data_IF_366325022396
#
_entry.id   IF_366325022396
#
_cell.length_a   1.000
_cell.length_b   1.000
_cell.length_c   1.000
_cell.angle_alpha   90.00
_cell.angle_beta   90.00
_cell.angle_gamma   90.00
#
_symmetry.space_group_name_H-M   'P 1'
#
loop_
_entity.id
_entity.type
_entity.pdbx_description
1 polymer ?
#
# COMPACT_ATOMS: atom_id res chain seq x y z
N UNK A 1 -60.31 -13.53 -52.94
CA UNK A 1 -59.18 -13.28 -51.90
C UNK A 1 -58.97 -14.51 -50.42
N UNK A 2 -57.93 -14.81 -51.05
CA UNK A 2 -57.61 -15.85 -49.88
C UNK A 2 -56.40 -15.73 -49.01
N UNK A 3 -56.44 -16.01 -47.65
CA UNK A 3 -55.50 -15.90 -47.04
C UNK A 3 -54.51 -17.15 -46.69
N UNK A 4 -52.90 -16.66 -47.04
CA UNK A 4 -51.41 -17.63 -47.03
C UNK A 4 -51.94 -17.90 -45.42
N UNK A 5 -51.18 -19.23 -45.12
CA UNK A 5 -50.66 -19.95 -44.54
C UNK A 5 -49.54 -19.99 -44.31
N UNK A 6 -48.99 -19.76 -43.40
CA UNK A 6 -47.15 -19.69 -43.35
C UNK A 6 -47.00 -19.77 -41.44
N UNK A 7 -46.13 -20.78 -41.29
CA UNK A 7 -45.35 -20.80 -40.33
C UNK A 7 -45.04 -20.65 -39.14
N UNK A 8 -45.50 -21.43 -37.86
CA UNK A 8 -45.23 -22.11 -36.44
C UNK A 8 -44.45 -23.09 -36.32
N UNK A 9 -43.49 -23.76 -36.70
CA UNK A 9 -42.78 -24.73 -36.78
C UNK A 9 -40.81 -23.92 -36.34
N UNK A 10 -41.06 -23.31 -36.20
CA UNK A 10 -39.69 -22.72 -35.60
C UNK A 10 -39.23 -22.29 -34.10
N UNK A 11 -40.03 -22.45 -33.48
CA UNK A 11 -40.01 -22.19 -32.04
C UNK A 11 -39.97 -23.11 -30.82
N UNK A 12 -40.02 -24.44 -31.08
CA UNK A 12 -40.06 -25.25 -30.48
C UNK A 12 -38.32 -26.07 -30.38
N UNK A 13 -37.19 -26.18 -31.34
CA UNK A 13 -36.05 -26.14 -31.02
C UNK A 13 -35.26 -25.59 -30.61
N UNK A 14 -35.65 -24.26 -30.61
CA UNK A 14 -34.82 -23.12 -29.75
C UNK A 14 -35.41 -23.16 -28.57
N UNK A 15 -36.14 -23.68 -27.86
CA UNK A 15 -36.66 -23.68 -26.54
C UNK A 15 -35.81 -25.00 -25.98
N UNK A 16 -35.52 -26.47 -26.96
CA UNK A 16 -35.08 -27.61 -26.29
C UNK A 16 -33.55 -27.46 -26.17
N UNK A 17 -32.76 -26.81 -27.17
CA UNK A 17 -31.38 -26.28 -27.00
C UNK A 17 -31.16 -25.47 -25.81
N UNK A 18 -32.21 -24.36 -25.53
CA UNK A 18 -31.98 -23.62 -24.11
C UNK A 18 -31.99 -24.44 -22.88
N UNK A 19 -32.71 -25.58 -22.94
CA UNK A 19 -33.26 -26.10 -21.88
C UNK A 19 -32.08 -27.07 -21.50
N UNK A 20 -31.51 -27.28 -22.39
CA UNK A 20 -30.60 -28.56 -22.33
C UNK A 20 -29.17 -27.76 -21.62
N UNK A 21 -28.87 -26.06 -22.38
CA UNK A 21 -27.61 -25.89 -22.47
C UNK A 21 -27.62 -25.20 -20.56
N UNK A 22 -28.98 -24.99 -20.35
CA UNK A 22 -29.12 -24.51 -18.88
C UNK A 22 -28.83 -25.52 -17.82
N UNK A 23 -29.50 -26.79 -18.31
CA UNK A 23 -29.53 -27.97 -17.48
C UNK A 23 -28.00 -28.44 -17.47
N UNK A 24 -27.26 -28.56 -18.13
CA UNK A 24 -25.53 -29.02 -18.30
C UNK A 24 -24.84 -27.87 -17.68
N UNK A 25 -24.96 -26.39 -17.85
CA UNK A 25 -24.85 -25.39 -16.73
C UNK A 25 -24.92 -25.50 -15.85
N UNK A 26 -26.30 -26.43 -14.79
CA UNK A 26 -26.37 -26.28 -13.34
C UNK A 26 -25.47 -27.35 -13.32
N UNK A 27 -25.52 -28.77 -13.93
CA UNK A 27 -24.85 -29.97 -13.56
C UNK A 27 -23.25 -29.59 -13.13
N UNK A 28 -22.90 -28.70 -13.86
CA UNK A 28 -21.41 -28.11 -13.77
C UNK A 28 -20.97 -27.08 -12.16
N UNK A 29 -21.88 -26.75 -12.08
CA UNK A 29 -22.24 -25.51 -10.63
C UNK A 29 -22.11 -26.90 -9.56
N UNK A 30 -23.16 -27.51 -9.97
CA UNK A 30 -23.44 -28.26 -9.02
C UNK A 30 -21.81 -29.43 -8.61
N UNK A 31 -21.70 -30.12 -9.47
CA UNK A 31 -20.40 -30.75 -9.30
C UNK A 31 -19.04 -29.88 -9.09
N UNK A 32 -18.70 -28.76 -9.43
CA UNK A 32 -18.17 -27.75 -8.39
C UNK A 32 -18.26 -27.39 -7.34
N UNK A 33 -19.68 -27.37 -6.38
CA UNK A 33 -19.83 -27.43 -5.88
C UNK A 33 -19.66 -28.71 -4.79
N UNK A 34 -19.80 -29.67 -4.78
CA UNK A 34 -20.05 -31.27 -4.22
C UNK A 34 -18.45 -31.50 -4.20
N UNK A 35 -17.60 -30.81 -5.34
CA UNK A 35 -16.28 -31.04 -5.08
C UNK A 35 -15.70 -30.50 -4.36
N UNK A 36 -16.22 -29.47 -3.77
CA UNK A 36 -15.67 -28.55 -2.31
C UNK A 36 -14.17 -27.93 -2.72
N UNK A 37 -14.19 -27.88 -4.07
CA UNK A 37 -13.03 -27.46 -4.37
C UNK A 37 -12.21 -26.09 -4.50
N UNK A 38 -11.68 -25.76 -3.43
CA UNK A 38 -11.27 -24.41 -2.70
C UNK A 38 -10.56 -23.88 -3.87
N UNK A 39 -11.54 -22.55 -4.32
CA UNK A 39 -11.29 -21.44 -5.38
C UNK A 39 -9.70 -21.49 -6.25
N UNK A 40 -9.11 -22.74 -6.89
CA UNK A 40 -7.99 -22.70 -7.81
C UNK A 40 -8.29 -21.28 -8.35
N UNK A 41 -7.60 -20.16 -8.34
CA UNK A 41 -7.69 -19.01 -9.11
C UNK A 41 -7.36 -19.35 -10.38
N UNK A 42 -7.19 -18.79 -11.31
CA UNK A 42 -7.35 -19.10 -13.18
C UNK A 42 -5.97 -19.49 -13.01
N UNK A 43 -5.40 -20.88 -13.51
CA UNK A 43 -4.14 -21.06 -14.03
C UNK A 43 -4.04 -20.77 -15.72
N UNK A 44 -3.02 -19.87 -15.84
CA UNK A 44 -2.66 -19.82 -17.40
C UNK A 44 -3.06 -20.89 -17.99
N UNK A 45 -3.51 -21.07 -18.76
CA UNK A 45 -3.57 -21.70 -20.06
C UNK A 45 -1.81 -22.06 -20.70
N UNK A 46 -1.18 -22.98 -20.08
CA UNK A 46 -0.36 -23.34 -20.89
C UNK A 46 -0.66 -24.61 -21.70
N UNK A 47 -1.40 -23.95 -22.85
CA UNK A 47 -1.12 -24.70 -24.08
C UNK A 47 -0.60 -24.08 -25.10
N UNK A 48 1.20 -24.16 -24.86
CA UNK A 48 2.00 -24.14 -26.30
C UNK A 48 3.12 -25.19 -25.89
N UNK A 49 3.10 -26.02 -26.74
CA UNK A 49 4.17 -27.23 -26.83
C UNK A 49 3.66 -26.77 -28.80
N UNK A 50 5.33 -26.96 -29.36
CA UNK A 50 5.33 -27.70 -30.20
C UNK A 50 6.93 -28.28 -28.96
N UNK A 51 7.49 -28.88 -29.10
CA UNK A 51 8.42 -29.61 -28.63
C UNK A 51 9.37 -30.11 -30.04
N UNK A 52 10.68 -28.83 -30.14
CA UNK A 52 11.32 -29.17 -31.23
C UNK A 52 12.08 -30.33 -30.75
N UNK A 53 12.13 -31.21 -32.00
CA UNK A 53 13.24 -32.34 -31.21
C UNK A 53 14.69 -32.53 -31.03
N UNK A 54 15.05 -33.21 -30.39
CA UNK A 54 16.38 -33.42 -29.64
C UNK A 54 17.28 -33.09 -30.71
N UNK A 55 17.48 -33.50 -31.91
CA UNK A 55 18.45 -33.45 -32.70
C UNK A 55 19.10 -31.85 -33.21
N UNK A 56 18.19 -30.89 -33.18
CA UNK A 56 19.03 -29.44 -33.28
C UNK A 56 18.89 -28.67 -32.68
N UNK A 57 19.21 -29.20 -31.37
CA UNK A 57 20.28 -28.23 -30.39
C UNK A 57 21.71 -28.55 -30.52
N UNK A 58 22.17 -29.46 -31.41
CA UNK A 58 23.85 -29.79 -31.03
C UNK A 58 24.28 -29.78 -32.83
N UNK A 59 23.46 -28.87 -33.58
CA UNK A 59 24.22 -29.00 -34.84
C UNK A 59 25.07 -28.02 -35.06
N UNK A 60 26.46 -28.80 -34.29
CA UNK A 60 27.75 -27.76 -35.27
C UNK A 60 27.87 -26.67 -35.16
N UNK A 61 28.42 -25.81 -33.95
CA UNK A 61 28.69 -24.75 -33.85
C UNK A 61 30.42 -24.52 -35.08
N UNK A 62 30.15 -24.13 -36.09
CA UNK A 62 30.94 -23.89 -37.14
C UNK A 62 32.08 -23.40 -36.62
N UNK A 63 33.75 -23.53 -36.40
CA UNK A 63 34.52 -23.16 -36.05
C UNK A 63 34.90 -21.50 -36.52
N UNK A 64 34.50 -20.54 -36.03
CA UNK A 64 35.03 -19.22 -36.53
C UNK A 64 36.59 -19.18 -35.93
N UNK A 65 37.53 -18.88 -36.59
CA UNK A 65 39.06 -18.61 -36.26
C UNK A 65 38.99 -17.73 -35.17
N UNK A 66 39.25 -17.49 -34.08
CA UNK A 66 39.92 -16.56 -32.80
C UNK A 66 40.88 -15.92 -33.37
N UNK A 67 41.02 -14.46 -33.84
CA UNK A 67 41.89 -13.56 -33.79
C UNK A 67 42.75 -13.90 -32.33
N UNK A 68 44.24 -14.24 -32.72
CA UNK A 68 45.52 -14.10 -32.20
C UNK A 68 45.00 -13.49 -30.43
N UNK A 69 45.05 -14.65 -29.88
CA UNK A 69 44.60 -13.53 -28.19
C UNK A 69 45.74 -13.32 -28.09
N UNK A 70 46.11 -11.74 -27.88
CA UNK A 70 46.78 -10.83 -27.23
C UNK A 70 47.03 -11.74 -25.61
N UNK A 71 48.78 -12.29 -25.37
CA UNK A 71 49.22 -12.16 -24.33
C UNK A 71 49.19 -11.66 -23.39
N UNK A 72 47.70 -12.43 -22.15
CA UNK A 72 47.45 -11.67 -21.06
C UNK A 72 48.76 -11.68 -19.97
N UNK A 73 49.38 -11.18 -19.85
CA UNK A 73 50.28 -11.01 -18.88
C UNK A 73 49.51 -11.50 -17.61
N UNK A 74 50.36 -12.79 -17.09
CA UNK A 74 50.11 -13.00 -15.93
C UNK A 74 50.40 -12.08 -14.50
N UNK A 75 49.44 -11.73 -13.86
CA UNK A 75 49.67 -10.96 -12.46
C UNK A 75 51.20 -11.49 -11.81
N UNK A 76 52.25 -10.61 -12.05
CA UNK A 76 53.12 -11.17 -11.43
C UNK A 76 53.17 -11.43 -9.53
N UNK A 77 52.91 -12.33 -9.29
CA UNK A 77 52.46 -12.39 -7.79
C UNK A 77 53.67 -11.94 -6.96
N UNK A 78 53.30 -11.09 -6.35
CA UNK A 78 54.09 -10.48 -5.58
C UNK A 78 54.11 -11.11 -4.19
N UNK A 79 55.29 -11.17 -3.51
CA UNK A 79 55.36 -11.95 -2.06
C UNK A 79 55.50 -10.57 -1.03
N UNK A 80 54.82 -10.45 -0.01
CA UNK A 80 54.72 -9.49 1.04
C UNK A 80 55.99 -9.95 1.68
N UNK A 81 56.26 -9.02 2.76
CA UNK A 81 57.51 -8.69 3.08
C UNK A 81 57.64 -9.64 4.28
N UNK A 82 57.05 -10.56 4.84
CA UNK A 82 56.73 -11.83 5.53
C UNK A 82 57.31 -12.87 5.03
N UNK A 83 57.14 -13.45 3.77
CA UNK A 83 57.43 -14.43 2.48
C UNK A 83 55.82 -15.47 2.83
N UNK A 84 54.79 -14.83 3.16
CA UNK A 84 53.84 -15.63 3.45
C UNK A 84 52.55 -14.69 1.84
N UNK A 85 52.41 -16.40 1.09
CA UNK A 85 51.77 -15.75 -0.16
C UNK A 85 50.14 -15.12 0.09
N UNK A 86 50.67 -13.36 -0.25
CA UNK A 86 49.35 -13.20 0.12
C UNK A 86 48.20 -13.44 -1.41
N UNK A 87 47.72 -14.42 -1.30
CA UNK A 87 46.55 -14.45 -2.49
C UNK A 87 45.71 -12.88 -2.60
N UNK A 88 45.91 -12.70 -3.86
CA UNK A 88 45.58 -11.38 -4.43
C UNK A 88 44.42 -11.23 -4.26
N UNK A 89 43.30 -11.57 -3.32
CA UNK A 89 41.91 -11.58 -2.85
C UNK A 89 41.72 -10.98 -1.67
N UNK A 90 42.14 -9.70 -1.04
CA UNK A 90 41.75 -9.50 0.17
C UNK A 90 40.37 -8.68 0.68
N UNK A 91 39.90 -8.04 -1.12
CA UNK A 91 38.56 -7.47 -0.91
C UNK A 91 38.06 -7.31 -2.61
N UNK A 92 38.91 -8.29 -3.21
CA UNK A 92 38.90 -8.82 -4.61
C UNK A 92 37.19 -9.75 -4.89
N UNK A 93 37.07 -9.01 -6.39
CA UNK A 93 35.63 -10.06 -6.86
C UNK A 93 36.65 -11.49 -6.71
N UNK A 94 35.92 -13.04 -6.37
CA UNK A 94 36.50 -13.95 -5.90
C UNK A 94 36.12 -14.79 -7.28
N UNK A 95 36.62 -15.06 -8.29
CA UNK A 95 36.83 -15.96 -9.29
C UNK A 95 36.02 -17.25 -9.29
N UNK A 96 34.40 -16.71 -9.09
CA UNK A 96 33.51 -17.88 -9.04
C UNK A 96 32.47 -17.80 -9.89
N UNK A 97 31.49 -18.59 -10.47
CA UNK A 97 30.48 -18.28 -11.37
C UNK A 97 29.40 -16.70 -10.20
N UNK A 98 29.38 -16.07 -11.45
CA UNK A 98 28.12 -15.05 -10.45
C UNK A 98 27.34 -15.95 -10.09
N UNK A 99 27.08 -15.10 -8.65
CA UNK A 99 25.71 -15.52 -7.92
C UNK A 99 24.50 -15.87 -8.54
N UNK A 100 23.53 -16.46 -8.44
CA UNK A 100 22.34 -16.55 -8.93
C UNK A 100 21.67 -15.13 -8.69
N UNK A 101 20.62 -14.59 -9.94
CA UNK A 101 19.84 -13.28 -9.84
C UNK A 101 19.07 -13.23 -8.51
N UNK A 102 18.58 -14.70 -7.45
CA UNK A 102 18.02 -14.86 -6.67
C UNK A 102 18.40 -14.72 -5.24
N UNK A 103 19.63 -14.54 -5.64
CA UNK A 103 20.89 -14.15 -4.22
C UNK A 103 21.25 -12.94 -4.83
N UNK A 104 20.95 -11.78 -5.56
CA UNK A 104 21.89 -10.54 -5.42
C UNK A 104 21.32 -9.59 -4.48
N UNK A 105 19.85 -9.43 -4.11
CA UNK A 105 19.52 -8.72 -3.21
C UNK A 105 19.48 -9.12 -1.93
N UNK A 106 20.50 -10.16 -1.41
CA UNK A 106 21.02 -10.79 -0.24
C UNK A 106 22.24 -9.49 0.42
N UNK A 107 22.94 -9.54 -0.83
CA UNK A 107 24.50 -8.95 -0.84
C UNK A 107 24.46 -7.59 -1.28
N UNK A 108 23.29 -7.19 -1.56
CA UNK A 108 23.27 -5.60 -2.24
C UNK A 108 23.17 -5.02 -0.82
N UNK A 109 22.80 -5.56 0.23
CA UNK A 109 21.94 -4.32 1.82
C UNK A 109 23.17 -5.24 2.44
N UNK A 110 24.62 -5.18 2.43
CA UNK A 110 25.17 -6.15 3.47
C UNK A 110 26.54 -6.20 3.56
N UNK A 111 27.42 -5.33 2.89
CA UNK A 111 28.88 -4.72 3.09
C UNK A 111 28.96 -3.62 2.62
N UNK A 112 29.71 -2.89 4.03
CA UNK A 112 30.26 -2.94 4.83
C UNK A 112 30.55 -2.16 6.01
N UNK A 113 30.15 -2.67 7.30
CA UNK A 113 30.56 -1.70 8.24
C UNK A 113 28.97 -1.70 9.47
N UNK A 114 29.28 -3.12 10.28
CA UNK A 114 28.69 -3.51 11.38
C UNK A 114 29.23 -2.49 12.21
N UNK A 115 29.07 -1.62 13.85
CA UNK A 115 27.60 -1.96 14.46
C UNK A 115 26.63 -0.76 15.20
N UNK A 116 27.05 0.22 14.08
CA UNK A 116 25.92 1.73 13.98
C UNK A 116 24.98 1.38 13.27
N UNK A 117 23.22 1.60 13.56
CA UNK A 117 22.48 1.29 12.37
C UNK A 117 22.31 2.59 11.45
N UNK A 118 23.02 3.34 10.49
CA UNK A 118 23.00 4.36 10.17
C UNK A 118 21.70 4.83 9.27
N UNK A 119 21.39 3.67 8.37
CA UNK A 119 20.23 3.04 7.50
C UNK A 119 19.21 3.51 8.70
N UNK A 120 19.03 3.29 9.75
CA UNK A 120 17.74 3.56 10.55
C UNK A 120 17.68 4.97 10.85
N UNK A 121 18.22 5.49 11.09
CA UNK A 121 18.46 7.08 11.31
C UNK A 121 18.08 7.73 9.73
N UNK A 122 18.67 7.77 8.92
CA UNK A 122 18.51 8.19 7.46
C UNK A 122 16.70 7.74 7.15
N UNK A 123 16.42 6.86 7.72
CA UNK A 123 14.86 5.82 7.84
C UNK A 123 14.03 6.87 7.97
N UNK A 124 14.52 6.91 9.46
CA UNK A 124 13.40 7.74 10.38
C UNK A 124 13.35 9.54 10.01
N UNK A 125 14.66 9.58 9.73
CA UNK A 125 14.60 11.27 9.42
C UNK A 125 13.74 11.35 7.88
N UNK A 126 14.15 10.31 6.57
CA UNK A 126 13.44 10.75 5.53
C UNK A 126 11.89 10.11 5.98
N UNK A 127 11.12 9.36 6.66
CA UNK A 127 9.87 9.01 7.00
C UNK A 127 9.55 10.55 7.57
N UNK A 128 9.95 11.36 8.59
CA UNK A 128 9.29 12.50 9.30
C UNK A 128 9.34 13.56 7.98
N UNK A 129 10.60 13.58 7.14
CA UNK A 129 10.62 14.66 5.98
C UNK A 129 9.41 13.94 4.88
N UNK A 130 8.85 12.86 4.66
CA UNK A 130 8.05 12.00 3.55
C UNK A 130 6.80 12.50 4.60
N UNK A 131 6.75 13.15 5.51
CA UNK A 131 5.07 12.65 6.36
C UNK A 131 5.12 14.26 7.05
N UNK A 132 6.13 15.11 6.90
CA UNK A 132 6.10 16.58 7.45
C UNK A 132 4.72 17.39 6.95
N UNK A 133 4.57 17.15 5.25
CA UNK A 133 3.79 18.04 4.87
C UNK A 133 2.22 18.29 5.25
N UNK A 134 1.73 16.71 5.32
CA UNK A 134 0.60 15.86 6.07
C UNK A 134 0.27 16.42 7.16
N UNK A 135 1.09 15.88 7.89
CA UNK A 135 0.68 16.61 9.27
C UNK A 135 0.86 17.56 9.84
N UNK A 136 1.54 18.83 8.96
CA UNK A 136 1.12 20.14 8.99
C UNK A 136 -0.47 20.91 8.48
N UNK A 137 -1.12 19.83 7.82
CA UNK A 137 -2.65 20.19 7.59
C UNK A 137 -3.25 19.22 8.50
N UNK A 138 -3.13 18.27 9.53
CA UNK A 138 -3.80 17.70 10.66
C UNK A 138 -4.49 18.71 11.47
N UNK A 139 -5.09 18.02 12.22
CA UNK A 139 -5.70 18.42 13.64
C UNK A 139 -3.96 18.32 14.55
N UNK A 140 -3.38 19.64 15.38
CA UNK A 140 -2.36 19.59 16.34
C UNK A 140 -2.49 17.96 17.37
N UNK A 141 -1.76 16.73 16.80
CA UNK A 141 -1.15 16.35 18.50
C UNK A 141 -1.53 17.53 19.43
N UNK A 142 -1.91 16.80 20.49
CA UNK A 142 -1.80 17.93 22.19
C UNK A 142 -0.48 18.26 22.16
N UNK A 143 0.19 17.61 21.47
CA UNK A 143 2.17 18.09 21.46
C UNK A 143 3.15 18.22 20.41
N UNK A 144 2.20 18.56 19.25
CA UNK A 144 2.66 18.53 18.07
C UNK A 144 3.72 19.66 17.36
N UNK A 145 4.35 20.51 19.03
CA UNK A 145 5.25 21.57 18.95
C UNK A 145 6.45 20.89 18.79
N UNK A 146 7.28 21.43 18.08
CA UNK A 146 8.75 21.12 17.64
C UNK A 146 9.65 20.54 18.57
N UNK A 147 9.36 19.85 19.82
CA UNK A 147 9.60 19.71 20.80
C UNK A 147 10.52 18.12 20.66
N UNK A 148 11.40 18.12 20.17
CA UNK A 148 12.53 16.90 19.98
C UNK A 148 12.40 15.42 20.78
N UNK A 149 11.22 16.06 22.27
CA UNK A 149 11.46 14.93 23.38
C UNK A 149 10.05 14.84 23.43
N UNK A 150 9.42 13.06 23.22
CA UNK A 150 8.26 12.68 23.50
C UNK A 150 7.76 13.27 24.46
N UNK A 151 6.50 13.10 24.69
CA UNK A 151 5.76 13.41 26.14
C UNK A 151 5.64 11.95 26.77
N UNK A 152 5.50 12.76 28.17
CA UNK A 152 5.99 11.24 29.10
C UNK A 152 4.67 10.00 28.68
N UNK A 153 3.68 10.71 28.47
CA UNK A 153 2.30 9.72 27.78
C UNK A 153 2.81 8.71 26.55
N UNK A 154 3.67 9.57 26.13
CA UNK A 154 3.93 8.85 24.66
C UNK A 154 4.95 7.43 25.06
N UNK A 155 6.11 8.09 26.13
CA UNK A 155 6.84 7.21 26.16
C UNK A 155 6.53 5.81 27.17
N UNK A 156 5.58 5.93 28.06
CA UNK A 156 5.01 4.97 28.81
C UNK A 156 4.12 4.31 27.16
N UNK A 157 3.52 4.90 26.12
CA UNK A 157 2.50 4.03 25.42
C UNK A 157 3.60 3.43 25.15
N UNK A 158 5.05 3.60 24.67
CA UNK A 158 5.94 2.87 23.93
C UNK A 158 6.64 1.78 24.53
N UNK A 159 6.45 2.19 25.79
CA UNK A 159 6.89 1.12 26.54
C UNK A 159 5.89 0.11 26.73
N UNK A 160 4.70 0.06 26.76
CA UNK A 160 3.74 -0.42 26.59
C UNK A 160 3.69 -1.52 26.07
N UNK A 161 3.82 -0.64 24.19
CA UNK A 161 3.82 -1.75 23.48
C UNK A 161 5.08 -2.32 23.09
N UNK A 162 6.54 -2.18 23.80
CA UNK A 162 7.49 -2.94 23.38
C UNK A 162 7.57 -4.16 24.98
N UNK A 163 6.55 -4.22 25.85
CA UNK A 163 5.84 -4.99 26.32
C UNK A 163 5.37 -6.59 25.91
N UNK A 164 4.82 -6.19 24.54
CA UNK A 164 4.11 -7.62 23.60
C UNK A 164 5.10 -7.22 22.36
N UNK A 165 6.36 -8.11 21.91
CA UNK A 165 6.95 -7.94 21.07
C UNK A 165 6.57 -8.87 20.16
N UNK A 166 5.87 -8.83 19.10
CA UNK A 166 5.43 -10.35 18.16
C UNK A 166 4.24 -10.17 17.37
N UNK A 167 4.12 -11.16 17.08
CA UNK A 167 2.55 -11.50 16.38
C UNK A 167 1.79 -12.34 17.25
N UNK A 168 2.17 -12.70 17.84
CA UNK A 168 0.95 -13.37 18.57
C UNK A 168 0.53 -12.54 19.73
N UNK A 169 1.76 -11.79 20.68
CA UNK A 169 1.16 -10.64 21.34
C UNK A 169 0.31 -9.27 20.95
N UNK A 170 -0.18 -9.15 19.64
CA UNK A 170 -0.87 -8.59 19.36
C UNK A 170 -2.38 -8.69 19.59
N UNK A 171 -2.57 -10.01 19.75
CA UNK A 171 -3.89 -10.24 20.45
C UNK A 171 -4.17 -9.73 21.64
N UNK A 172 -3.68 -10.12 22.72
CA UNK A 172 -3.27 -9.75 23.99
C UNK A 172 -3.15 -8.45 24.22
N UNK A 173 -2.49 -7.71 23.53
CA UNK A 173 -2.27 -6.36 23.04
C UNK A 173 -3.85 -5.33 23.27
N UNK A 174 -4.33 -5.83 22.07
CA UNK A 174 -5.80 -5.77 21.74
C UNK A 174 -6.65 -5.84 22.71
N UNK A 175 -6.57 -6.88 24.05
CA UNK A 175 -7.39 -6.99 24.62
C UNK A 175 -7.21 -6.61 25.66
N UNK A 176 -5.98 -6.66 26.21
CA UNK A 176 -5.24 -5.80 27.54
C UNK A 176 -5.09 -4.50 27.46
N UNK A 177 -4.80 -4.16 26.17
CA UNK A 177 -4.09 -2.63 26.28
C UNK A 177 -5.06 -1.68 25.58
N UNK A 178 -5.38 -1.64 24.68
CA UNK A 178 -6.65 -1.04 23.50
C UNK A 178 -7.82 -0.23 24.08
N UNK A 179 -8.51 -1.22 25.17
CA UNK A 179 -9.74 -0.44 25.63
C UNK A 179 -9.30 0.23 26.50
N UNK A 180 -7.90 0.44 27.37
CA UNK A 180 -7.47 1.59 28.07
C UNK A 180 -7.14 3.23 27.74
N UNK A 181 -6.62 2.87 26.22
CA UNK A 181 -6.17 4.00 26.06
C UNK A 181 -6.97 4.59 24.87
N UNK A 182 -7.57 6.17 25.51
CA UNK A 182 -8.24 7.01 24.89
C UNK A 182 -7.86 7.29 23.22
N UNK A 183 -8.69 7.25 22.61
CA UNK A 183 -8.83 7.62 20.50
C UNK A 183 -7.86 8.57 20.38
N UNK A 184 -7.47 9.74 20.74
CA UNK A 184 -6.44 10.61 20.81
C UNK A 184 -5.19 10.19 21.32
N UNK A 185 -5.06 9.33 22.19
CA UNK A 185 -3.81 8.61 22.48
C UNK A 185 -3.13 7.68 21.79
N UNK A 186 -4.08 6.96 21.03
CA UNK A 186 -4.55 6.05 20.04
C UNK A 186 -3.61 6.62 19.03
N UNK A 187 -4.14 7.69 18.79
CA UNK A 187 -3.88 8.26 17.31
C UNK A 187 -2.40 8.99 17.23
N UNK A 188 -2.01 9.42 18.34
CA UNK A 188 -0.78 10.16 18.63
C UNK A 188 0.48 8.82 18.69
N UNK A 189 0.07 7.86 19.18
CA UNK A 189 1.13 6.87 19.30
C UNK A 189 1.25 6.26 17.76
N UNK A 190 0.36 6.03 17.09
CA UNK A 190 0.47 5.81 15.80
C UNK A 190 0.52 6.93 14.75
N UNK A 191 0.98 7.95 14.91
CA UNK A 191 1.53 8.68 14.38
C UNK A 191 3.03 8.98 15.06
N UNK A 192 3.19 8.78 15.84
CA UNK A 192 4.68 8.86 16.44
C UNK A 192 5.87 7.60 15.44
N UNK A 193 4.76 6.21 15.96
CA UNK A 193 4.88 4.92 15.52
C UNK A 193 5.29 5.02 13.91
N UNK A 194 4.67 5.75 13.33
CA UNK A 194 4.79 5.86 11.63
C UNK A 194 5.81 7.07 11.40
N UNK A 195 6.80 7.50 11.98
CA UNK A 195 7.82 8.31 11.74
C UNK A 195 9.67 7.07 12.33
N UNK A 196 9.00 6.70 13.70
CA UNK A 196 9.90 6.38 14.38
C UNK A 196 10.11 4.75 14.53
N UNK A 197 9.24 3.64 14.33
CA UNK A 197 9.30 2.80 14.36
C UNK A 197 7.82 1.87 13.72
N UNK A 198 7.38 1.38 12.89
CA UNK A 198 5.64 1.64 12.05
C UNK A 198 5.82 0.06 12.75
N UNK A 199 4.19 0.65 13.45
CA UNK A 199 3.77 -1.11 14.25
C UNK A 199 3.34 -2.13 12.58
N UNK A 200 3.66 -3.54 13.22
CA UNK A 200 3.12 -4.33 12.40
C UNK A 200 1.45 -3.92 12.01
N UNK A 201 1.11 -4.44 11.03
CA UNK A 201 -0.36 -4.35 10.77
C UNK A 201 -1.20 -4.97 11.84
N UNK A 202 -1.11 -5.96 12.32
CA UNK A 202 -1.50 -6.56 13.27
C UNK A 202 -1.85 -5.81 14.72
N UNK A 203 -0.67 -4.91 15.07
CA UNK A 203 -0.61 -4.13 16.42
C UNK A 203 -1.62 -3.04 15.44
N UNK A 204 -1.26 -2.19 14.86
CA UNK A 204 -2.01 -0.76 13.66
C UNK A 204 -3.52 -1.19 13.84
N UNK A 205 -4.03 -2.19 13.36
CA UNK A 205 -5.81 -3.12 13.20
C UNK A 205 -6.12 -2.85 14.41
N UNK A 206 -5.52 -3.35 15.49
CA UNK A 206 -5.71 -3.15 17.06
C UNK A 206 -5.94 -1.94 17.68
N UNK A 207 -5.10 -1.28 17.25
CA UNK A 207 -5.35 0.48 17.47
C UNK A 207 -6.80 0.75 17.29
N UNK A 208 -7.08 0.46 15.86
CA UNK A 208 -7.99 0.90 15.20
C UNK A 208 -9.37 0.82 15.64
N UNK A 209 -10.29 1.51 15.90
CA UNK A 209 -11.54 0.72 15.90
C UNK A 209 -12.35 0.41 14.62
N UNK A 210 -13.49 -0.52 15.56
CA UNK A 210 -14.39 -1.26 14.60
C UNK A 210 -14.10 -0.23 13.49
N UNK A 211 -14.32 1.20 13.08
CA UNK A 211 -14.45 1.49 11.63
C UNK A 211 -12.89 1.45 10.75
N UNK A 212 -12.08 0.66 11.04
CA UNK A 212 -10.88 0.41 10.92
C UNK A 212 -9.90 2.19 10.54
N UNK A 213 -10.38 3.20 11.80
CA UNK A 213 -9.05 4.01 11.78
C UNK A 213 -9.60 4.30 13.40
N UNK A 214 -8.65 5.25 13.76
CA UNK A 214 -8.89 5.96 15.36
C UNK A 214 -8.78 7.40 15.06
N UNK A 215 -9.34 7.74 16.00
CA UNK A 215 -9.71 9.38 16.04
C UNK A 215 -10.19 9.94 14.39
N UNK A 216 -10.75 9.44 13.62
CA UNK A 216 -11.03 9.47 12.07
C UNK A 216 -9.65 9.57 11.30
N UNK A 217 -8.60 9.04 11.67
CA UNK A 217 -7.58 8.57 10.87
C UNK A 217 -6.55 7.18 10.68
N UNK A 218 -6.05 6.99 9.77
CA UNK A 218 -5.33 5.76 9.32
C UNK A 218 -4.13 6.15 8.81
N UNK A 219 -3.04 5.90 9.42
CA UNK A 219 -1.38 6.08 8.91
C UNK A 219 -0.89 4.44 9.06
N UNK A 220 -0.62 4.29 7.55
CA UNK A 220 -0.01 2.75 7.62
C UNK A 220 1.36 3.06 6.66
N UNK A 221 2.44 2.41 7.50
CA UNK A 221 3.73 2.44 6.92
C UNK A 221 4.36 1.46 6.90
N UNK A 222 5.26 1.53 5.72
CA UNK A 222 6.29 0.18 5.45
C UNK A 222 5.46 -0.84 4.11
N UNK A 223 6.78 -1.50 3.60
CA UNK A 223 6.49 -2.48 2.22
C UNK A 223 5.94 -4.08 3.17
N UNK A 224 6.08 -4.46 4.34
CA UNK A 224 5.47 -5.10 5.25
C UNK A 224 3.45 -4.76 5.62
N UNK A 225 3.75 -3.48 5.88
CA UNK A 225 2.46 -3.36 6.05
C UNK A 225 1.13 -3.41 4.65
N UNK A 226 -0.19 -3.87 4.88
CA UNK A 226 -0.83 -4.27 3.96
C UNK A 226 -2.46 -4.14 4.70
N UNK A 227 -3.00 -2.98 3.86
CA UNK A 227 -4.23 -2.88 4.10
C UNK A 227 -5.28 -4.08 3.62
N UNK A 228 -6.21 -4.65 4.46
CA UNK A 228 -6.81 -5.60 4.36
C UNK A 228 -7.62 -5.07 3.07
N UNK A 229 -8.14 -6.14 2.17
CA UNK A 229 -9.05 -5.19 1.19
C UNK A 229 -10.31 -4.70 1.79
N UNK A 230 -10.97 -5.78 2.69
CA UNK A 230 -12.17 -5.08 3.04
C UNK A 230 -12.62 -4.18 4.66
N UNK A 231 -11.42 -3.59 4.79
CA UNK A 231 -10.98 -2.87 5.82
C UNK A 231 -12.27 -1.51 5.85
N UNK A 232 -12.20 -0.81 4.87
CA UNK A 232 -13.12 0.25 5.06
C UNK A 232 -14.88 -0.76 4.00
N UNK A 233 -14.89 -1.45 3.92
CA UNK A 233 -16.33 -2.34 3.80
C UNK A 233 -16.99 -2.95 5.17
N UNK A 234 -16.32 -2.65 5.96
CA UNK A 234 -17.11 -3.24 6.80
C UNK A 234 -17.83 -2.89 7.45
N UNK A 235 -19.42 -3.49 7.45
CA UNK A 235 -20.73 -3.04 7.71
C UNK A 235 -20.80 -2.89 9.00
N UNK A 236 -20.75 -1.34 9.12
CA UNK A 236 -21.34 -0.31 10.36
C UNK A 236 -22.40 -0.69 11.10
N UNK A 237 -23.32 -2.15 10.60
CA UNK A 237 -24.25 -2.68 11.40
C UNK A 237 -24.07 -4.18 11.34
N UNK A 238 -23.23 -4.89 12.30
CA UNK A 238 -23.47 -6.45 13.07
C UNK A 238 -24.13 -6.06 14.39
N UNK A 239 -25.41 -4.47 13.96
CA UNK A 239 -26.21 -4.95 15.14
C UNK A 239 -26.23 -6.86 15.26
N UNK A 240 -25.82 -7.31 16.16
CA UNK A 240 -26.31 -8.33 16.55
C UNK A 240 -27.59 -8.12 16.35
N UNK A 241 -28.59 -9.56 15.43
CA UNK A 241 -30.00 -9.05 15.03
C UNK A 241 -30.40 -9.37 17.14
N UNK A 242 -31.28 -8.59 17.41
CA UNK A 242 -31.87 -8.70 18.87
C UNK A 242 -32.83 -9.80 18.68
N UNK A 243 -33.11 -11.15 18.15
CA UNK A 243 -33.38 -12.40 17.83
C UNK A 243 -32.94 -12.98 18.90
N UNK A 244 -32.10 -12.47 20.14
CA UNK A 244 -32.02 -13.59 21.08
C UNK A 244 -33.54 -13.25 21.92
N UNK A 245 -33.92 -14.05 22.33
CA UNK A 245 -35.37 -14.01 23.20
C UNK A 245 -34.86 -13.06 24.07
N UNK A 246 -36.10 -12.32 24.32
CA UNK A 246 -36.29 -11.72 25.79
C UNK A 246 -36.35 -12.21 26.90
N UNK A 247 -35.18 -12.26 27.19
CA UNK A 247 -35.01 -12.83 28.66
C UNK A 247 -35.16 -11.75 29.30
N UNK A 248 -36.68 -12.15 29.84
CA UNK A 248 -37.53 -11.18 31.08
C UNK A 248 -35.99 -10.66 31.94
N UNK A 249 -35.52 -9.64 31.90
CA UNK A 249 -34.51 -9.16 32.85
C UNK A 249 -35.75 -8.72 34.59
N UNK A 250 -35.81 -10.00 34.48
CA UNK A 250 -35.95 -9.82 36.12
C UNK A 250 -35.34 -8.67 36.52
N UNK A 251 -36.51 -7.44 36.97
CA UNK A 251 -36.20 -6.44 37.84
C UNK A 251 -35.06 -6.75 39.05
N UNK A 252 -33.70 -6.14 38.39
CA UNK A 252 -32.59 -6.54 40.02
C UNK A 252 -32.55 -4.60 40.05
N UNK A 253 -32.92 -5.10 41.21
CA UNK A 253 -32.88 -3.52 42.05
C UNK A 253 -31.86 -2.15 41.64
N UNK A 254 -32.61 -1.39 40.87
CA UNK A 254 -31.71 -0.19 41.45
C UNK A 254 -30.99 0.08 42.45
N UNK A 255 -29.62 -0.29 42.23
CA UNK A 255 -28.73 0.37 43.42
C UNK A 255 -28.61 1.85 42.81
N UNK A 256 -29.37 3.03 43.71
CA UNK A 256 -29.58 3.98 43.87
C UNK A 256 -28.18 4.87 44.22
N UNK A 257 -26.82 4.37 44.21
CA UNK A 257 -25.82 4.91 43.74
C UNK A 257 -24.91 4.60 42.93
N UNK A 258 -25.32 4.83 41.90
CA UNK A 258 -24.85 5.13 40.36
C UNK A 258 -25.24 6.78 40.31
N UNK A 259 -25.42 7.61 40.86
CA UNK A 259 -25.75 8.85 40.52
C UNK A 259 -24.20 9.65 40.86
N UNK A 260 -24.31 10.02 39.35
CA UNK A 260 -23.15 11.75 39.40
C UNK A 260 -21.41 11.04 39.71
N UNK A 261 -20.97 10.08 38.76
CA UNK A 261 -19.90 10.82 37.96
C UNK A 261 -19.53 11.53 36.92
N UNK A 262 -19.74 13.37 37.87
CA UNK A 262 -20.13 14.61 37.14
C UNK A 262 -18.60 14.41 36.40
N UNK A 263 -17.36 14.02 36.31
CA UNK A 263 -16.13 14.32 35.44
C UNK A 263 -16.09 13.30 34.13
N UNK A 264 -17.52 12.25 33.83
CA UNK A 264 -17.34 11.16 32.76
C UNK A 264 -18.09 12.00 31.93
N UNK A 265 -18.12 12.55 30.67
CA UNK A 265 -19.18 12.43 29.50
C UNK A 265 -19.83 11.59 29.30
N UNK A 266 -20.84 11.55 30.13
CA UNK A 266 -21.99 10.34 29.27
C UNK A 266 -21.67 9.16 28.28
N UNK A 267 -21.51 8.05 28.98
CA UNK A 267 -20.58 7.24 27.42
C UNK A 267 -21.71 6.76 26.86
N UNK A 268 -23.05 7.59 26.87
CA UNK A 268 -23.90 6.99 26.08
C UNK A 268 -23.54 8.41 24.76
N UNK A 269 -23.44 7.22 23.37
CA UNK A 269 -23.44 8.01 22.34
C UNK A 269 -22.30 8.43 21.48
N UNK A 270 -20.94 8.54 22.03
CA UNK A 270 -19.82 9.08 21.20
C UNK A 270 -20.10 8.59 19.85
N UNK A 271 -20.78 9.27 19.00
CA UNK A 271 -20.94 8.51 17.77
C UNK A 271 -19.59 8.84 16.66
N UNK A 272 -19.43 7.79 16.31
CA UNK A 272 -17.95 7.26 16.13
C UNK A 272 -17.88 8.20 14.78
N UNK A 273 -16.66 9.18 14.75
CA UNK A 273 -15.92 9.85 13.92
C UNK A 273 -15.80 9.48 12.68
N UNK A 274 -16.35 10.36 11.21
CA UNK A 274 -15.71 9.38 10.12
C UNK A 274 -14.64 9.62 9.67
N UNK A 275 -13.69 8.50 8.87
CA UNK A 275 -12.67 8.82 8.33
C UNK A 275 -12.43 10.07 7.92
N UNK A 276 -11.48 10.83 7.95
CA UNK A 276 -11.12 11.87 7.04
C UNK A 276 -9.66 11.62 6.57
N UNK A 277 -8.58 10.94 7.38
CA UNK A 277 -7.44 11.10 6.97
C UNK A 277 -6.65 9.68 6.82
N UNK A 278 -5.85 9.78 5.61
CA UNK A 278 -5.54 8.04 4.93
C UNK A 278 -4.62 8.51 4.84
N UNK A 279 -3.07 7.89 5.11
CA UNK A 279 -1.78 8.08 4.86
C UNK A 279 -1.21 6.93 4.59
N UNK A 280 -0.51 6.53 3.28
CA UNK A 280 0.02 5.45 2.94
C UNK A 280 1.51 6.03 2.88
N UNK A 281 2.27 5.16 3.28
CA UNK A 281 3.95 5.09 2.96
C UNK A 281 4.84 3.76 2.73
N UNK A 282 5.11 3.50 1.23
CA UNK A 282 5.67 2.74 1.67
C UNK A 282 4.89 1.16 0.94
N UNK A 283 3.54 1.38 0.80
CA UNK A 283 2.33 0.32 1.02
C UNK A 283 2.27 0.46 -0.51
N UNK A 284 1.82 -1.58 -0.71
CA UNK A 284 1.47 -1.75 -2.00
C UNK A 284 -0.19 -1.57 -2.03
N UNK A 285 -0.76 -0.82 -2.71
CA UNK A 285 -1.88 0.07 -2.98
C UNK A 285 -2.59 -0.69 -4.11
N UNK A 286 -3.61 -2.33 -4.39
CA UNK A 286 -4.33 -2.58 -4.67
C UNK A 286 -5.34 -1.54 -5.55
N UNK A 287 -5.65 -1.34 -6.66
CA UNK A 287 -6.80 -0.69 -7.29
C UNK A 287 -7.85 -1.10 -6.77
N UNK A 288 -8.51 -2.47 -6.21
CA UNK A 288 -9.72 -2.61 -5.03
C UNK A 288 -9.74 -1.94 -4.27
N UNK A 289 -8.53 -1.84 -3.26
CA UNK A 289 -8.42 -0.74 -1.71
C UNK A 289 -8.86 0.58 -2.51
N UNK A 290 -8.04 0.74 -3.56
CA UNK A 290 -8.35 2.72 -3.87
C UNK A 290 -9.77 2.59 -4.03
N UNK A 291 -10.31 1.87 -4.74
CA UNK A 291 -12.00 2.30 -5.11
C UNK A 291 -13.16 1.89 -4.23
N UNK A 292 -12.61 1.43 -2.34
CA UNK A 292 -13.41 1.29 -1.48
C UNK A 292 -12.86 2.23 -0.25
N UNK A 293 -12.30 3.25 -1.00
CA UNK A 293 -11.54 4.52 0.20
C UNK A 293 -12.91 4.98 0.78
N UNK A 294 -12.98 5.34 1.61
CA UNK A 294 -14.12 6.23 2.01
C UNK A 294 -14.22 7.49 1.60
N UNK A 295 -15.72 7.83 0.81
CA UNK A 295 -15.59 9.04 0.43
C UNK A 295 -15.89 10.46 1.46
N UNK A 296 -15.39 10.20 2.77
CA UNK A 296 -15.70 11.41 4.00
C UNK A 296 -14.35 11.58 3.64
N UNK A 297 -13.40 11.15 3.38
CA UNK A 297 -11.66 11.40 3.19
C UNK A 297 -11.79 13.38 2.76
N UNK A 298 -10.42 13.82 3.22
CA UNK A 298 -10.24 15.05 3.47
C UNK A 298 -9.01 15.41 3.07
N UNK A 299 -8.47 14.18 3.58
CA UNK A 299 -6.43 14.41 3.90
C UNK A 299 -6.58 12.87 3.07
N UNK A 300 -5.48 12.80 1.98
CA UNK A 300 -4.86 11.71 1.18
C UNK A 300 -3.70 11.78 1.27
N UNK A 301 -2.79 10.58 2.11
CA UNK A 301 -1.50 10.96 1.56
C UNK A 301 -0.93 9.62 0.84
N UNK A 302 -0.60 9.49 -0.52
CA UNK A 302 -0.28 8.13 -1.11
C UNK A 302 1.29 8.40 -1.35
N UNK A 303 2.33 8.06 -0.26
CA UNK A 303 3.67 8.67 -0.63
C UNK A 303 4.53 7.46 -0.66
N UNK A 304 5.59 7.25 -1.75
CA UNK A 304 6.47 6.64 -1.93
C UNK A 304 6.04 4.90 -2.55
N UNK A 305 4.55 4.62 -2.99
CA UNK A 305 3.83 3.75 -3.28
C UNK A 305 4.55 3.10 -4.66
N UNK A 306 5.08 1.66 -4.63
CA UNK A 306 5.63 1.16 -5.29
C UNK A 306 5.31 0.46 -6.52
N UNK A 307 3.63 0.60 -6.55
CA UNK A 307 2.91 -0.14 -7.76
C UNK A 307 2.20 1.34 -8.22
N UNK A 308 2.37 1.52 -9.64
CA UNK A 308 1.13 2.38 -10.46
C UNK A 308 -0.20 2.13 -9.62
N UNK A 309 -0.32 3.44 -9.33
CA UNK A 309 -1.93 3.75 -8.47
C UNK A 309 -2.78 4.63 -9.95
N UNK A 310 -4.37 4.01 -10.32
CA UNK A 310 -4.88 4.69 -10.92
C UNK A 310 -5.55 6.01 -10.17
N UNK A 311 -4.85 7.19 -9.38
CA UNK A 311 -4.95 7.91 -9.17
C UNK A 311 -6.41 9.03 -9.68
N UNK A 312 -6.36 9.13 -10.92
CA UNK A 312 -7.27 9.67 -11.98
C UNK A 312 -8.71 9.15 -11.62
N UNK A 313 -8.92 8.48 -10.61
CA UNK A 313 -10.02 7.88 -10.27
C UNK A 313 -10.66 8.29 -9.02
N UNK A 314 -9.57 8.99 -8.54
CA UNK A 314 -10.10 9.41 -6.86
C UNK A 314 -10.76 10.74 -6.75
N UNK A 315 -11.49 11.44 -7.76
CA UNK A 315 -12.09 12.81 -7.98
C UNK A 315 -13.16 12.09 -7.56
N UNK A 316 -13.37 10.90 -8.08
CA UNK A 316 -14.88 10.38 -8.08
C UNK A 316 -15.22 9.56 -7.07
N UNK A 317 -14.28 8.75 -6.23
CA UNK A 317 -14.00 8.17 -5.00
C UNK A 317 -14.16 8.77 -3.52
N UNK A 318 -13.37 9.66 -3.54
CA UNK A 318 -12.81 10.80 -2.54
C UNK A 318 -13.10 12.31 -3.12
N UNK A 319 -14.39 12.60 -3.14
CA UNK A 319 -14.84 14.16 -3.86
C UNK A 319 -14.51 15.15 -2.98
N UNK A 320 -14.20 14.62 -1.42
CA UNK A 320 -14.15 15.65 -0.46
C UNK A 320 -12.20 16.06 -0.11
N UNK A 321 -11.42 15.60 -0.37
CA UNK A 321 -10.51 15.61 -0.49
C UNK A 321 -9.59 17.40 -0.60
N UNK A 322 -9.45 17.54 0.26
CA UNK A 322 -8.61 19.23 0.78
C UNK A 322 -7.28 19.18 0.57
N UNK A 323 -6.71 18.54 0.53
CA UNK A 323 -5.15 17.57 0.80
C UNK A 323 -4.48 16.50 0.38
N UNK A 324 -3.65 16.29 -0.81
CA UNK A 324 -3.25 15.21 -1.70
C UNK A 324 -2.20 15.30 -1.96
N UNK A 325 -1.28 14.18 -0.84
CA UNK A 325 -0.11 14.24 -1.06
C UNK A 325 0.01 13.16 -1.87
N UNK A 326 1.25 13.51 -2.97
CA UNK A 326 1.37 12.34 -3.99
C UNK A 326 2.85 12.22 -3.89
N UNK A 327 4.08 12.40 -3.18
CA UNK A 327 5.22 12.70 -3.04
C UNK A 327 5.98 11.48 -3.34
N UNK A 328 7.34 11.71 -3.92
CA UNK A 328 8.38 10.24 -3.88
C UNK A 328 7.55 9.18 -4.61
N UNK A 329 6.42 9.68 -5.62
CA UNK A 329 6.19 8.42 -6.48
C UNK A 329 6.72 8.40 -7.93
N UNK A 330 8.03 8.07 -8.33
CA UNK A 330 8.90 8.19 -9.47
C UNK A 330 7.78 7.77 -10.61
N UNK A 331 6.96 6.89 -10.64
CA UNK A 331 5.92 6.59 -11.41
C UNK A 331 5.38 7.82 -12.01
N UNK A 332 5.20 8.64 -11.53
CA UNK A 332 4.41 10.42 -11.63
C UNK A 332 5.06 10.87 -12.91
N UNK A 333 6.38 10.73 -13.00
CA UNK A 333 7.43 11.53 -13.98
C UNK A 333 7.65 11.02 -15.18
N UNK A 334 7.35 9.74 -14.98
CA UNK A 334 7.76 8.99 -16.03
C UNK A 334 6.83 8.35 -17.10
N UNK A 335 7.18 9.13 -18.66
CA UNK A 335 6.69 8.72 -19.72
C UNK A 335 6.32 7.05 -19.80
N UNK A 336 4.56 6.80 -20.03
CA UNK A 336 4.29 5.49 -19.95
C UNK A 336 4.49 5.21 -21.82
N UNK A 337 5.35 4.53 -21.98
CA UNK A 337 5.42 4.36 -23.88
C UNK A 337 3.94 4.55 -24.32
N UNK A 338 4.11 5.44 -25.17
CA UNK A 338 2.63 5.95 -25.87
C UNK A 338 1.92 7.00 -25.21
N UNK A 339 1.83 6.57 -23.97
CA UNK A 339 0.92 7.38 -23.28
C UNK A 339 0.72 8.64 -22.55
N UNK A 340 -0.27 9.80 -21.93
CA UNK A 340 -0.03 10.63 -21.68
C UNK A 340 0.14 10.37 -20.45
N UNK A 341 0.80 11.32 -19.53
CA UNK A 341 1.75 10.69 -18.16
C UNK A 341 0.05 10.65 -17.44
N UNK A 342 0.40 9.88 -16.19
CA UNK A 342 -0.62 9.30 -15.15
C UNK A 342 -1.49 10.87 -15.03
N UNK A 343 -0.71 12.33 -14.96
CA UNK A 343 -0.89 13.40 -14.48
C UNK A 343 -1.49 13.91 -15.07
N UNK A 344 -1.91 13.98 -16.81
CA UNK A 344 -2.30 14.33 -18.01
C UNK A 344 -4.00 13.59 -17.78
N UNK A 345 -4.41 12.45 -17.59
CA UNK A 345 -5.40 11.56 -17.32
C UNK A 345 -6.60 12.23 -16.44
N UNK A 346 -5.88 13.72 -15.28
CA UNK A 346 -6.64 13.63 -14.20
C UNK A 346 -7.74 14.76 -14.77
N UNK A 347 -8.54 14.90 -14.48
CA UNK A 347 -9.57 15.70 -14.81
C UNK A 347 -10.06 16.60 -13.28
N UNK A 348 -8.70 17.40 -13.08
CA UNK A 348 -8.56 18.47 -12.06
C UNK A 348 -9.49 19.57 -11.76
N UNK A 349 -10.59 19.96 -12.60
CA UNK A 349 -11.88 20.47 -12.90
C UNK A 349 -12.44 19.84 -11.25
N UNK A 350 -12.27 18.19 -11.25
CA UNK A 350 -13.67 17.82 -10.75
C UNK A 350 -13.01 17.76 -9.21
N UNK A 351 -12.10 18.39 -8.26
CA UNK A 351 -11.39 18.73 -7.34
C UNK A 351 -11.85 19.59 -7.01
N UNK A 352 -12.43 20.12 -6.32
CA UNK A 352 -13.23 21.69 -6.26
C UNK A 352 -12.92 21.71 -5.06
N UNK A 353 -12.44 20.70 -4.08
CA UNK A 353 -12.43 21.55 -2.60
C UNK A 353 -10.67 21.08 -2.80
N UNK A 354 -9.69 20.66 -3.26
CA UNK A 354 -8.72 20.50 -2.92
C UNK A 354 -8.28 21.64 -3.07
N UNK A 355 -6.92 21.64 -2.03
CA UNK A 355 -6.49 23.20 -2.01
C UNK A 355 -5.07 23.15 -2.01
N UNK A 356 -4.27 21.88 -1.37
CA UNK A 356 -2.77 21.78 -1.18
C UNK A 356 -3.06 20.21 -2.33
N UNK A 357 -1.69 19.93 -3.38
CA UNK A 357 -1.28 19.53 -4.11
C UNK A 357 0.61 18.96 -3.79
N UNK A 358 0.74 17.93 -3.19
CA UNK A 358 1.93 17.65 -3.13
C UNK A 358 2.76 16.85 -3.81
N UNK A 359 3.84 17.01 -4.40
CA UNK A 359 4.61 16.83 -5.58
C UNK A 359 6.05 15.97 -5.19
N UNK A 360 6.55 16.24 -3.83
CA UNK A 360 7.67 16.41 -3.37
C UNK A 360 8.57 14.74 -4.44
N UNK A 361 10.07 15.03 -4.59
CA UNK A 361 10.15 13.94 -5.36
C UNK A 361 9.65 13.07 -6.31
N UNK A 362 8.39 13.96 -7.15
CA UNK A 362 7.92 13.27 -8.28
C UNK A 362 8.77 13.07 -9.57
N UNK A 363 9.60 14.58 -9.78
CA UNK A 363 9.80 14.49 -11.20
C UNK A 363 9.30 15.16 -11.91
N UNK A 364 7.88 15.71 -11.52
CA UNK A 364 6.37 16.12 -12.26
C UNK A 364 7.48 17.74 -12.21
N UNK A 365 7.29 18.63 -13.52
CA UNK A 365 7.78 19.65 -13.79
C UNK A 365 6.38 21.09 -13.65
N UNK A 366 6.49 22.03 -13.49
CA UNK A 366 5.88 23.35 -13.20
C UNK A 366 4.35 23.86 -14.09
N UNK A 367 4.86 22.80 -15.18
CA UNK A 367 3.40 23.13 -16.31
C UNK A 367 2.36 22.46 -15.30
N UNK A 368 2.41 21.34 -15.05
CA UNK A 368 1.42 20.99 -14.25
C UNK A 368 0.47 21.59 -13.04
N UNK A 369 1.31 23.13 -12.84
CA UNK A 369 1.13 24.43 -11.73
C UNK A 369 -0.06 24.93 -12.72
N UNK A 370 -0.06 25.37 -14.35
CA UNK A 370 -1.38 25.67 -14.79
C UNK A 370 -2.42 25.17 -15.12
N UNK A 371 -2.12 23.70 -14.90
CA UNK A 371 -3.11 22.81 -15.25
C UNK A 371 -4.17 22.51 -14.42
N UNK A 372 -3.69 22.46 -13.06
CA UNK A 372 -4.66 22.06 -11.49
C UNK A 372 -5.09 23.68 -11.65
N UNK A 373 -4.81 24.56 -11.63
CA UNK A 373 -5.11 26.10 -11.65
C UNK A 373 -6.11 26.21 -12.95
N UNK A 374 -6.58 25.71 -13.98
CA UNK A 374 -7.01 26.04 -14.88
C UNK A 374 -8.09 26.29 -14.65
N UNK A 375 -9.02 27.79 -14.53
CA UNK A 375 -10.57 27.95 -14.26
C UNK A 375 -10.40 27.63 -12.69
N UNK A 376 -9.88 27.71 -11.98
CA UNK A 376 -10.17 27.95 -10.73
C UNK A 376 -10.10 29.18 -9.93
N UNK A 377 -11.05 29.55 -9.20
CA UNK A 377 -11.27 31.03 -8.51
C UNK A 377 -10.00 30.78 -7.20
N UNK A 378 -9.65 30.04 -6.78
CA UNK A 378 -8.79 29.71 -5.50
C UNK A 378 -8.12 28.75 -6.00
N UNK A 379 -6.36 29.15 -5.92
CA UNK A 379 -5.25 28.36 -6.56
C UNK A 379 -5.30 27.37 -5.49
N UNK A 380 -4.94 26.15 -5.96
CA UNK A 380 -4.34 24.94 -5.31
C UNK A 380 -2.45 25.30 -5.24
N UNK A 381 -2.48 25.38 -3.75
CA UNK A 381 -0.98 25.23 -3.50
C UNK A 381 -0.37 24.19 -3.91
N UNK A 382 0.78 23.92 -4.66
CA UNK A 382 1.55 23.23 -5.06
C UNK A 382 2.88 23.03 -4.96
N UNK A 383 2.92 21.80 -3.66
CA UNK A 383 4.00 21.76 -3.28
C UNK A 383 5.45 20.96 -3.87
N UNK A 384 6.48 21.40 -4.20
CA UNK A 384 7.93 19.98 -4.57
C UNK A 384 7.84 20.12 -5.73
N UNK A 385 7.40 20.90 -6.93
CA UNK A 385 7.13 21.34 -7.91
C UNK A 385 9.01 21.75 -8.22
N UNK A 386 9.32 20.87 -9.78
CA UNK A 386 10.57 21.19 -9.87
C UNK A 386 10.93 21.86 -11.30
N UNK A 387 11.85 22.96 -11.55
CA UNK A 387 11.82 23.65 -12.35
C UNK A 387 12.20 22.91 -14.16
N UNK A 388 11.86 23.34 -14.73
CA UNK A 388 11.44 22.14 -15.79
C UNK A 388 12.95 21.93 -16.60
N UNK A 389 13.79 23.31 -16.29
CA UNK A 389 14.91 22.82 -16.76
C UNK A 389 15.70 21.63 -15.74
N UNK A 390 16.06 21.31 -14.92
CA UNK A 390 16.15 20.41 -13.75
C UNK A 390 15.30 19.25 -14.13
N UNK A 391 14.17 19.09 -14.15
CA UNK A 391 13.31 18.06 -14.68
C UNK A 391 13.80 17.30 -15.97
N UNK A 392 14.32 18.18 -17.29
CA UNK A 392 14.67 17.27 -18.37
C UNK A 392 15.83 17.30 -18.42
N UNK A 393 17.15 17.78 -17.51
CA UNK A 393 18.18 17.26 -17.04
C UNK A 393 18.18 15.74 -16.73
N UNK A 394 17.48 15.62 -15.77
CA UNK A 394 17.08 14.37 -14.91
C UNK A 394 16.85 13.27 -15.77
N UNK A 395 16.11 13.28 -17.07
CA UNK A 395 15.42 12.16 -18.27
C UNK A 395 16.75 12.43 -18.64
N UNK A 396 17.46 12.73 -19.49
CA UNK A 396 19.08 12.75 -19.83
C UNK A 396 20.12 11.71 -19.39
N UNK A 397 20.19 12.05 -18.10
CA UNK A 397 21.26 10.68 -17.57
C UNK A 397 20.67 9.73 -16.97
N UNK A 398 19.28 9.31 -17.33
CA UNK A 398 18.77 7.65 -17.17
C UNK A 398 18.73 6.70 -18.45
N UNK A 399 19.49 7.14 -19.29
CA UNK A 399 19.28 6.38 -20.73
C UNK A 399 20.72 6.28 -20.82
#
# INVERSE_FOLDING_TARGET
MMPSRTDVRGSDSRHVNNLLHTLRGEQYRHEQNLQRAKARGPIPSLHNYPTLPFDQIYTESTAQPEPPSSTRQSPLVHLGPEGILEYAYPRGRVPGPRPPPSWSGLFAQGGEGKDANPLGDDERAWRSNALSLIHAHLSPSSGSGVATIPRLTLLCLQYLVSLYPGQDASDVFAEDVVPYIPGHLRRDLMRWSAVHDPLPTSKLLALAEPDGHVDGELIVVGPRASLPRDIFRWPMSRHVPAGGTPVVRTVEEETPDALESWDSPSSEERVSQPMRTLVLLSVTLPVTTLLTFPPTLTHLALLAVPTHTPIFRLPRVCPLIEVLDISFNKWLGQPHAGSSSVLQRIEWDRWSRLRVLALRGTGVGEEIVSRVNKGRWVDVDIVGTVPLEIAMSNLTLGL
#
